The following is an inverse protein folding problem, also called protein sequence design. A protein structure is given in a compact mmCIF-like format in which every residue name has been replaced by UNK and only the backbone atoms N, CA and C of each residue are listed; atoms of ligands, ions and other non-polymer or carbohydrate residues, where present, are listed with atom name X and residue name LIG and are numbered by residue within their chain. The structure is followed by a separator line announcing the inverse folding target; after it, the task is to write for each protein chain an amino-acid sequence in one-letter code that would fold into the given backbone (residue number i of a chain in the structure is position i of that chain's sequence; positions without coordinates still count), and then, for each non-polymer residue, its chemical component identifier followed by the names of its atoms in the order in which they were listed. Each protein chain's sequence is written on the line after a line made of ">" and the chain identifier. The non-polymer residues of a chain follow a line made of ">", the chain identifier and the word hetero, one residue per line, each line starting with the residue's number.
data_IF_003338499850
#
_entry.id   IF_003338499850
#
_cell.length_a   1.000
_cell.length_b   1.000
_cell.length_c   1.000
_cell.angle_alpha   90.00
_cell.angle_beta   90.00
_cell.angle_gamma   90.00
#
_symmetry.space_group_name_H-M   'P 1'
#
loop_
_entity.id
_entity.type
_entity.pdbx_description
1 polymer ?
#
# COMPACT_ATOMS: atom_id res chain seq x y z
N UNK A 1 4.75 0.93 -26.97
CA UNK A 1 5.57 2.68 -25.88
C UNK A 1 5.29 2.42 -24.71
N UNK A 2 6.22 1.64 -23.58
CA UNK A 2 6.39 1.39 -22.38
C UNK A 2 5.90 2.67 -21.57
N UNK A 3 5.06 2.70 -21.02
CA UNK A 3 4.81 4.16 -20.27
C UNK A 3 5.83 4.51 -19.28
N UNK A 4 6.96 5.16 -19.94
CA UNK A 4 7.55 5.23 -18.58
C UNK A 4 7.57 6.49 -17.89
N UNK A 5 6.84 7.65 -17.71
CA UNK A 5 6.45 8.17 -16.87
C UNK A 5 6.23 8.30 -14.99
N UNK A 6 6.23 6.88 -15.05
CA UNK A 6 6.44 6.20 -13.73
C UNK A 6 7.90 6.10 -13.16
N UNK A 7 9.16 5.45 -14.42
CA UNK A 7 10.44 5.46 -14.25
C UNK A 7 11.08 6.64 -13.91
N UNK A 8 10.23 7.69 -14.77
CA UNK A 8 10.67 8.99 -15.22
C UNK A 8 10.58 9.82 -13.65
N UNK A 9 9.30 9.41 -13.11
CA UNK A 9 8.77 10.23 -11.59
C UNK A 9 10.15 9.68 -10.97
N UNK A 10 9.60 8.25 -10.18
CA UNK A 10 10.56 7.48 -9.43
C UNK A 10 12.10 8.00 -9.41
N UNK A 11 13.06 8.34 -10.52
CA UNK A 11 14.17 8.88 -10.93
C UNK A 11 14.34 10.27 -10.51
N UNK A 12 13.19 10.97 -11.12
CA UNK A 12 13.50 12.25 -10.81
C UNK A 12 13.61 12.65 -9.15
N UNK A 13 12.48 11.66 -8.55
CA UNK A 13 12.20 12.04 -7.27
C UNK A 13 13.70 11.55 -5.75
N UNK A 14 14.14 10.46 -6.52
CA UNK A 14 14.80 9.20 -5.97
C UNK A 14 16.41 9.69 -6.19
N UNK A 15 17.28 8.64 -5.38
CA UNK A 15 18.76 9.13 -5.49
C UNK A 15 19.57 8.32 -7.35
N UNK A 16 20.45 9.10 -7.45
CA UNK A 16 20.70 8.40 -8.78
C UNK A 16 21.75 7.31 -8.54
N UNK A 17 21.06 6.50 -7.88
CA UNK A 17 21.84 5.27 -7.39
C UNK A 17 20.81 3.71 -8.23
N UNK A 18 21.54 3.22 -9.13
CA UNK A 18 20.86 2.35 -10.40
C UNK A 18 20.76 1.09 -10.02
N UNK A 19 21.92 1.02 -8.16
CA UNK A 19 21.96 -0.24 -7.99
C UNK A 19 21.02 -0.95 -6.88
N UNK A 20 20.01 -0.06 -6.80
CA UNK A 20 18.45 -0.25 -6.24
C UNK A 20 17.34 0.04 -7.52
N UNK A 21 16.79 -1.38 -7.13
CA UNK A 21 15.12 -1.65 -7.62
C UNK A 21 14.29 -0.30 -7.50
N UNK A 22 14.36 0.36 -6.42
CA UNK A 22 13.42 2.01 -5.86
C UNK A 22 15.13 2.49 -5.45
N UNK A 23 14.82 3.66 -6.16
CA UNK A 23 16.13 4.59 -5.68
C UNK A 23 15.21 5.68 -4.39
N UNK A 24 14.95 4.59 -3.52
CA UNK A 24 14.37 5.45 -2.38
C UNK A 24 15.35 5.11 -1.06
N UNK A 25 14.87 6.18 -0.11
CA UNK A 25 15.45 5.21 1.39
C UNK A 25 14.11 4.89 1.98
N UNK A 26 14.37 3.76 3.20
CA UNK A 26 13.17 4.04 3.74
C UNK A 26 12.28 5.32 4.72
N UNK A 27 13.17 5.95 4.96
CA UNK A 27 12.64 7.41 5.39
C UNK A 27 12.05 8.15 4.22
N UNK A 28 12.21 8.50 3.51
CA UNK A 28 11.92 8.90 2.36
C UNK A 28 10.49 8.21 1.86
N UNK A 29 10.39 6.99 1.71
CA UNK A 29 8.98 6.39 1.48
C UNK A 29 8.04 6.37 2.27
N UNK A 30 8.70 6.28 3.72
CA UNK A 30 7.68 6.87 4.99
C UNK A 30 6.95 8.22 4.99
N UNK A 31 7.89 9.29 4.61
CA UNK A 31 7.58 10.75 4.54
C UNK A 31 6.70 10.66 3.39
N UNK A 32 6.97 10.21 2.50
CA UNK A 32 5.71 10.21 1.58
C UNK A 32 4.57 9.83 1.34
N UNK A 33 4.79 8.58 2.24
CA UNK A 33 3.40 8.42 2.78
C UNK A 33 2.29 9.40 3.73
N UNK A 34 3.40 9.30 4.29
CA UNK A 34 2.37 10.48 5.39
C UNK A 34 2.04 11.82 4.83
N UNK A 35 2.89 12.27 4.11
CA UNK A 35 2.18 13.62 3.23
C UNK A 35 1.63 13.43 2.59
N UNK A 36 1.26 11.86 1.66
CA UNK A 36 -0.27 12.04 0.75
C UNK A 36 -1.53 11.46 2.16
N UNK A 37 -1.34 10.51 2.88
CA UNK A 37 -2.40 10.78 4.28
C UNK A 37 -3.49 11.61 4.50
N UNK A 38 -1.61 12.86 4.45
CA UNK A 38 -2.68 14.49 5.18
C UNK A 38 -2.93 14.81 4.07
N UNK A 39 -2.21 15.22 2.74
CA UNK A 39 -2.72 15.90 1.81
C UNK A 39 -4.54 14.84 1.34
N UNK A 40 -4.66 13.59 1.45
CA UNK A 40 -5.91 12.99 1.22
C UNK A 40 -7.11 13.62 2.67
N UNK A 41 -6.59 13.64 3.62
CA UNK A 41 -7.33 13.93 5.00
C UNK A 41 -7.94 12.57 5.28
N UNK A 42 -6.58 11.74 5.38
CA UNK A 42 -6.90 10.08 5.48
C UNK A 42 -6.38 10.44 7.37
N UNK A 43 -6.92 9.93 8.04
CA UNK A 43 -6.84 9.76 9.53
C UNK A 43 -6.47 8.56 10.22
N UNK A 44 -5.50 8.46 11.17
CA UNK A 44 -5.09 6.92 11.35
C UNK A 44 -5.02 5.88 10.99
N UNK A 45 -4.13 6.08 9.90
CA UNK A 45 -3.60 5.09 8.69
C UNK A 45 -2.04 5.32 8.86
N UNK A 46 -1.36 4.00 9.39
CA UNK A 46 0.24 4.28 9.17
C UNK A 46 0.50 3.63 8.21
N UNK A 47 2.17 3.63 7.89
CA UNK A 47 2.72 2.54 6.50
C UNK A 47 2.62 0.99 7.17
N UNK A 48 2.66 0.75 8.26
CA UNK A 48 2.40 -0.41 9.08
C UNK A 48 1.41 -1.07 8.77
N UNK A 49 0.12 -0.25 8.77
CA UNK A 49 -1.34 -1.06 8.43
C UNK A 49 -1.62 -1.52 7.41
N UNK A 50 -0.88 -1.39 6.13
CA UNK A 50 -0.86 -2.12 5.20
C UNK A 50 -0.51 -3.18 5.28
N UNK A 51 0.50 -3.53 5.96
CA UNK A 51 1.49 -4.96 5.95
C UNK A 51 0.21 -5.38 6.84
N UNK A 52 -0.23 -5.03 7.41
CA UNK A 52 -1.09 -5.56 8.55
C UNK A 52 -2.61 -6.12 7.44
N UNK A 53 -3.06 -5.01 7.09
CA UNK A 53 -4.05 -5.31 5.91
C UNK A 53 -3.92 -6.79 5.13
N UNK A 54 -2.41 -6.61 4.45
CA UNK A 54 -2.27 -8.14 3.70
C UNK A 54 -2.07 -9.42 4.62
N UNK A 55 -1.71 -9.45 5.84
CA UNK A 55 -1.72 -10.02 6.75
C UNK A 55 -3.50 -10.82 6.92
N UNK A 56 -3.88 -9.65 6.77
CA UNK A 56 -5.61 -10.06 7.41
C UNK A 56 -6.49 -11.02 6.11
N UNK A 57 -5.88 -10.54 4.83
CA UNK A 57 -6.40 -10.72 3.75
C UNK A 57 -5.87 -12.23 3.86
N UNK A 58 -5.01 -12.81 3.71
CA UNK A 58 -3.89 -14.17 4.15
C UNK A 58 -4.88 -14.69 4.83
N UNK A 59 -5.14 -14.11 5.91
CA UNK A 59 -5.99 -15.26 7.22
C UNK A 59 -7.39 -15.42 6.66
N UNK A 60 -8.45 -14.36 6.13
CA UNK A 60 -9.55 -14.42 5.35
C UNK A 60 -9.48 -15.35 4.29
N UNK A 61 -8.53 -16.08 3.57
CA UNK A 61 -8.30 -16.56 2.70
C UNK A 61 -8.03 -17.80 2.99
N UNK A 62 -8.07 -18.49 4.33
CA UNK A 62 -7.99 -19.66 5.22
C UNK A 62 -6.21 -19.89 4.89
N UNK A 63 -5.41 -19.20 5.21
CA UNK A 63 -3.77 -19.73 5.27
C UNK A 63 -3.87 -19.76 6.74
N UNK A 64 -3.16 -20.34 6.83
CA UNK A 64 -2.30 -21.22 8.64
C UNK A 64 -1.31 -20.05 8.07
N UNK A 65 -1.00 -20.25 10.04
CA UNK A 65 0.22 -18.59 10.28
C UNK A 65 1.63 -19.25 9.73
N UNK A 66 1.81 -20.38 9.36
CA UNK A 66 3.14 -20.79 9.10
C UNK A 66 3.45 -20.09 7.35
N UNK A 67 2.28 -20.46 6.52
CA UNK A 67 2.12 -19.86 4.96
C UNK A 67 1.84 -18.45 4.91
N UNK A 68 1.18 -17.80 6.46
CA UNK A 68 1.17 -16.18 6.71
C UNK A 68 2.51 -16.00 6.67
N UNK A 69 3.59 -16.29 7.81
CA UNK A 69 4.96 -16.05 7.98
C UNK A 69 5.80 -16.07 6.38
N UNK A 70 5.66 -17.04 5.72
CA UNK A 70 6.13 -17.14 4.71
C UNK A 70 5.87 -15.81 3.45
N UNK A 71 4.90 -15.71 3.25
CA UNK A 71 4.60 -14.40 2.32
C UNK A 71 4.86 -13.03 3.35
N UNK A 72 4.67 -12.62 4.53
CA UNK A 72 4.79 -11.59 5.31
C UNK A 72 6.36 -10.78 5.71
N UNK A 73 6.95 -12.37 6.25
CA UNK A 73 8.42 -12.50 6.03
C UNK A 73 8.69 -12.01 7.57
N UNK A 74 7.41 -12.64 8.55
CA UNK A 74 8.05 -12.46 9.93
C UNK A 74 8.79 -13.37 10.95
N UNK A 75 9.17 -13.34 11.26
CA UNK A 75 10.19 -13.98 12.07
C UNK A 75 9.62 -14.98 13.35
N UNK A 76 8.42 -14.05 13.61
CA UNK A 76 7.94 -14.67 15.32
C UNK A 76 6.03 -14.67 14.60
N UNK A 77 5.84 -15.75 15.54
CA UNK A 77 4.63 -16.37 15.29
C UNK A 77 3.59 -15.68 15.98
N UNK A 78 3.81 -14.98 17.10
CA UNK A 78 2.82 -14.34 18.15
C UNK A 78 2.73 -12.79 17.19
N UNK A 79 3.42 -12.10 16.56
CA UNK A 79 2.78 -11.11 15.52
C UNK A 79 1.32 -11.48 14.63
N UNK A 80 1.20 -12.75 14.39
CA UNK A 80 0.32 -13.50 13.61
C UNK A 80 -0.95 -13.73 13.91
N UNK A 81 -0.80 -14.31 15.22
CA UNK A 81 -1.77 -14.70 15.66
C UNK A 81 -3.34 -14.07 16.33
N UNK A 82 -3.03 -12.54 16.17
CA UNK A 82 -4.06 -11.60 16.11
C UNK A 82 -5.19 -11.69 14.63
N UNK A 83 -4.68 -12.67 14.06
CA UNK A 83 -5.62 -12.48 12.64
C UNK A 83 -6.23 -14.03 12.49
N UNK A 84 -5.91 -14.65 13.26
CA UNK A 84 -6.92 -16.28 13.34
C UNK A 84 -8.02 -16.42 13.52
N UNK A 85 -8.44 -15.18 14.36
CA UNK A 85 -9.87 -15.40 14.95
C UNK A 85 -10.88 -14.09 14.29
N UNK A 86 -10.51 -14.02 13.00
CA UNK A 86 -11.77 -13.37 12.00
C UNK A 86 -12.86 -13.48 12.36
N UNK A 87 -13.67 -12.19 12.12
CA UNK A 87 -15.22 -11.86 12.29
C UNK A 87 -15.45 -11.73 10.44
N UNK A 88 -16.16 -12.14 10.11
CA UNK A 88 -16.79 -11.99 8.57
C UNK A 88 -16.50 -10.34 8.24
N UNK A 89 -15.88 -10.07 7.43
CA UNK A 89 -15.40 -8.28 6.40
C UNK A 89 -16.05 -7.95 5.32
N UNK A 90 -16.75 -7.15 5.26
CA UNK A 90 -17.59 -6.68 3.86
C UNK A 90 -16.67 -7.15 2.62
N UNK A 91 -17.10 -7.43 1.99
CA UNK A 91 -16.34 -7.82 0.79
C UNK A 91 -15.26 -7.10 0.13
N UNK A 92 -13.79 -6.93 -0.30
CA UNK A 92 -13.25 -6.20 -0.70
C UNK A 92 -13.29 -5.78 -1.92
N UNK A 93 -12.49 -4.62 -2.00
CA UNK A 93 -12.61 -4.57 -3.34
C UNK A 93 -11.21 -4.93 -4.16
N UNK A 94 -11.84 -5.90 -5.57
CA UNK A 94 -10.22 -6.32 -6.37
C UNK A 94 -9.79 -4.96 -6.92
N UNK A 95 -8.70 -5.37 -7.77
CA UNK A 95 -7.29 -4.58 -7.78
C UNK A 95 -8.06 -3.62 -9.12
N UNK A 96 -8.62 -4.10 -9.65
CA UNK A 96 -9.76 -3.70 -11.14
C UNK A 96 -10.27 -2.48 -10.59
N UNK A 97 -11.15 -2.62 -9.28
CA UNK A 97 -12.57 -1.77 -9.17
C UNK A 97 -11.32 -0.81 -8.05
N UNK A 98 -10.57 -1.33 -7.43
CA UNK A 98 -9.95 -0.27 -6.28
C UNK A 98 -9.15 0.57 -7.62
N UNK A 99 -8.56 -0.07 -8.52
CA UNK A 99 -8.13 0.94 -9.26
C UNK A 99 -9.10 1.86 -10.37
N UNK A 100 -10.51 1.52 -10.87
CA UNK A 100 -11.41 2.60 -11.75
C UNK A 100 -11.45 3.23 -10.59
N UNK A 101 -11.64 3.27 -9.20
CA UNK A 101 -12.37 4.05 -8.35
C UNK A 101 -11.10 5.14 -7.86
N UNK A 102 -9.79 4.64 -7.80
CA UNK A 102 -8.74 5.42 -7.72
C UNK A 102 -8.95 7.07 -8.83
N UNK A 103 -8.83 5.98 -9.99
CA UNK A 103 -8.27 7.10 -11.19
C UNK A 103 -10.03 8.37 -11.38
N UNK A 104 -11.26 7.45 -10.96
CA UNK A 104 -12.47 8.61 -10.89
C UNK A 104 -12.16 9.50 -9.67
N UNK A 105 -12.13 9.32 -8.89
CA UNK A 105 -11.42 10.18 -7.74
C UNK A 105 -10.41 11.62 -8.32
N UNK A 106 -9.45 10.70 -8.54
CA UNK A 106 -8.38 11.48 -9.36
C UNK A 106 -8.98 12.86 -10.71
N UNK A 107 -9.84 11.68 -11.21
CA UNK A 107 -10.79 12.74 -12.14
C UNK A 107 -11.53 14.07 -11.35
N UNK A 108 -11.93 13.74 -10.50
CA UNK A 108 -12.92 14.54 -9.79
C UNK A 108 -12.41 15.82 -9.35
N UNK A 109 -11.12 15.64 -8.86
CA UNK A 109 -10.27 16.30 -8.03
C UNK A 109 -9.53 17.50 -9.18
N UNK A 110 -9.18 16.90 -10.44
CA UNK A 110 -9.03 18.19 -11.37
C UNK A 110 -9.96 18.90 -12.29
N UNK A 111 -10.99 18.64 -11.73
CA UNK A 111 -12.36 19.44 -12.10
C UNK A 111 -12.79 20.76 -11.31
N UNK A 112 -12.12 20.61 -10.12
CA UNK A 112 -12.64 21.62 -8.86
C UNK A 112 -11.73 22.90 -8.63
N UNK A 113 -10.90 22.93 -9.87
CA UNK A 113 -9.41 24.19 -9.29
C UNK A 113 -10.20 25.47 -10.62
N UNK A 114 -11.48 25.25 -10.49
CA UNK A 114 -12.20 26.31 -10.64
C UNK A 114 -12.94 27.52 -9.87
N UNK A 115 -12.13 28.32 -9.49
CA UNK A 115 -12.45 29.61 -8.15
C UNK A 115 -11.67 30.73 -7.96
#
# INVERSE_FOLDING_TARGET
>A
MQNNQIQDRLQKNGTQNTDLLLPFSGKSISKFFTDACHLLSIKDLRFHDLRHEAATRLAEQGLTIPQMQQVTGHESWGSLQRYTNLTDRPAVLEFDEALKNAIKNHEMTRGGDKI
#
